data_IF_335814947123
#
_entry.id   IF_335814947123
#
_cell.length_a   1.000
_cell.length_b   1.000
_cell.length_c   1.000
_cell.angle_alpha   90.00
_cell.angle_beta   90.00
_cell.angle_gamma   90.00
#
_symmetry.space_group_name_H-M   'P 1'
#
loop_
_entity.id
_entity.type
_entity.pdbx_description
1 polymer ?
#
# COMPACT_ATOMS: atom_id res chain seq x y z
N UNK A 1 -9.38 17.67 8.70
CA UNK A 1 -7.96 17.60 8.48
C UNK A 1 -7.51 16.28 7.38
N UNK A 2 -6.91 16.78 6.37
CA UNK A 2 -6.69 15.58 5.17
C UNK A 2 -5.40 14.45 5.37
N UNK A 3 -5.43 13.91 5.62
CA UNK A 3 -4.58 12.55 6.13
C UNK A 3 -4.26 12.05 4.94
N UNK A 4 -4.39 12.53 3.22
CA UNK A 4 -3.59 11.93 2.34
C UNK A 4 -2.59 12.38 1.80
N UNK A 5 -1.33 11.12 1.92
CA UNK A 5 -0.30 11.15 1.75
C UNK A 5 -0.09 11.73 0.22
N UNK A 6 1.41 12.08 0.18
CA UNK A 6 1.46 12.46 -1.68
C UNK A 6 1.98 11.54 -1.97
N UNK A 7 1.87 11.16 -3.92
CA UNK A 7 1.97 9.56 -4.22
C UNK A 7 3.68 9.47 -3.89
N UNK A 8 4.74 10.50 -3.57
CA UNK A 8 5.77 9.87 -3.02
C UNK A 8 5.86 8.95 -1.88
N UNK A 9 5.14 9.98 -0.87
CA UNK A 9 4.94 8.58 0.39
C UNK A 9 3.88 8.13 0.46
N UNK A 10 2.99 7.64 -0.48
CA UNK A 10 2.78 6.42 -0.71
C UNK A 10 3.11 5.19 -1.09
N UNK A 11 3.77 5.69 -2.38
CA UNK A 11 5.19 5.13 -3.00
C UNK A 11 6.18 3.96 -1.52
N UNK A 12 6.48 4.72 -0.94
CA UNK A 12 7.36 4.54 -0.27
C UNK A 12 6.70 3.75 0.74
N UNK A 13 5.39 4.56 1.55
CA UNK A 13 5.00 3.36 2.23
C UNK A 13 4.39 1.96 1.54
N UNK A 14 3.84 2.14 0.16
CA UNK A 14 3.80 0.76 -0.52
C UNK A 14 4.83 -0.40 -0.17
N UNK A 15 6.04 -0.04 -1.09
CA UNK A 15 7.20 -0.31 -1.13
C UNK A 15 7.90 -0.91 0.57
N UNK A 16 7.44 -0.22 1.57
CA UNK A 16 8.10 -0.98 2.77
C UNK A 16 6.79 -1.72 3.21
N UNK A 17 6.44 -1.51 3.11
CA UNK A 17 4.74 -3.10 3.86
C UNK A 17 4.84 -4.41 2.86
N UNK A 18 5.59 -4.28 1.51
CA UNK A 18 5.88 -5.05 0.59
C UNK A 18 6.97 -6.04 0.58
N UNK A 19 7.90 -5.11 1.48
CA UNK A 19 9.27 -5.61 1.18
C UNK A 19 9.52 -6.08 2.87
N UNK A 20 8.69 -5.77 3.91
CA UNK A 20 8.89 -5.87 5.40
C UNK A 20 10.15 -5.55 5.64
N UNK A 21 10.92 -4.14 5.57
CA UNK A 21 12.15 -3.59 5.26
C UNK A 21 12.00 -2.00 5.48
N UNK A 22 12.43 -1.93 6.84
CA UNK A 22 12.79 -0.31 6.91
C UNK A 22 13.40 0.09 5.57
N UNK A 23 12.80 1.18 4.73
CA UNK A 23 13.14 2.42 3.80
C UNK A 23 14.86 2.86 4.18
N UNK A 24 15.87 2.59 3.54
CA UNK A 24 17.42 3.15 3.74
C UNK A 24 18.24 2.54 4.89
N UNK A 25 17.43 1.70 5.69
CA UNK A 25 18.63 0.86 6.64
C UNK A 25 18.28 -0.42 6.17
N UNK A 26 17.58 -0.96 5.52
CA UNK A 26 16.86 -2.56 4.96
C UNK A 26 16.88 -3.19 6.14
N UNK A 27 16.58 -2.74 7.48
CA UNK A 27 16.71 -3.47 8.65
C UNK A 27 15.03 -4.05 8.69
N UNK A 28 14.71 -5.49 9.11
CA UNK A 28 13.41 -5.95 8.85
C UNK A 28 12.25 -5.69 9.62
N UNK A 29 11.52 -5.60 9.53
CA UNK A 29 10.27 -5.08 10.42
C UNK A 29 9.66 -6.21 11.32
N UNK A 30 9.30 -5.72 12.79
CA UNK A 30 9.19 -6.09 13.28
C UNK A 30 7.50 -6.44 12.91
N UNK A 31 6.30 -7.47 13.18
CA UNK A 31 5.19 -7.63 12.59
C UNK A 31 4.22 -6.56 14.00
N UNK A 32 4.68 -5.74 14.83
CA UNK A 32 3.83 -4.61 15.05
C UNK A 32 4.35 -3.43 13.93
N UNK A 33 5.48 -3.08 14.07
CA UNK A 33 6.32 -2.30 13.12
C UNK A 33 4.91 -2.54 11.48
N UNK A 34 5.40 -3.48 11.33
CA UNK A 34 4.21 -3.66 10.02
C UNK A 34 3.06 -3.41 9.70
N UNK A 35 2.27 -4.19 10.82
CA UNK A 35 0.54 -3.75 11.04
C UNK A 35 0.50 -2.23 11.16
N UNK A 36 1.29 -1.34 11.79
CA UNK A 36 1.66 0.03 12.00
C UNK A 36 1.57 0.65 10.56
N UNK A 37 1.99 -0.02 9.78
CA UNK A 37 2.05 0.42 8.33
C UNK A 37 0.69 -0.11 7.52
N UNK A 38 0.85 -1.06 7.71
CA UNK A 38 -0.61 -1.27 6.87
C UNK A 38 -2.09 -0.92 7.07
N UNK A 39 -2.09 -0.21 8.78
CA UNK A 39 -3.10 0.62 9.66
C UNK A 39 -2.87 1.80 8.37
N UNK A 40 -1.87 2.82 8.56
CA UNK A 40 -1.41 3.80 8.10
C UNK A 40 -2.14 3.99 6.38
N UNK A 41 -2.00 2.84 5.90
CA UNK A 41 -1.58 2.66 4.44
C UNK A 41 -3.38 2.93 4.63
N UNK A 42 -4.10 2.02 4.84
CA UNK A 42 -5.43 1.89 5.08
C UNK A 42 -6.25 3.16 5.00
N UNK A 43 -5.91 3.57 6.27
CA UNK A 43 -6.16 5.28 6.89
C UNK A 43 -6.34 6.31 5.77
N UNK A 44 -5.11 5.98 4.81
CA UNK A 44 -4.04 7.12 3.93
C UNK A 44 -5.13 7.33 2.75
N UNK A 45 -5.55 6.06 2.09
CA UNK A 45 -6.35 6.35 1.15
C UNK A 45 -7.92 6.44 1.00
N UNK A 46 -8.45 6.57 -0.49
CA UNK A 46 -9.82 6.75 -0.24
C UNK A 46 -10.65 5.05 -0.90
N UNK A 47 -9.86 4.43 -1.09
CA UNK A 47 -9.86 3.48 -1.78
C UNK A 47 -10.61 2.27 -0.65
N UNK A 48 -12.37 1.97 -1.04
CA UNK A 48 -12.55 1.12 0.08
C UNK A 48 -12.23 -0.35 0.44
N UNK A 49 -11.13 -0.88 -0.62
CA UNK A 49 -10.21 -1.58 -0.22
C UNK A 49 -9.39 -2.07 0.98
N UNK A 50 -8.43 -0.43 1.05
CA UNK A 50 -7.74 -0.39 2.07
C UNK A 50 -6.49 -1.63 1.56
N UNK A 51 -6.09 -2.55 2.25
CA UNK A 51 -5.14 -3.20 2.35
C UNK A 51 -5.11 -3.92 1.35
N UNK A 52 -6.64 -4.56 1.08
CA UNK A 52 -6.83 -5.45 -0.21
C UNK A 52 -5.81 -5.15 -0.98
N UNK A 53 -5.66 -3.84 -1.53
CA UNK A 53 -5.38 -3.56 -2.84
C UNK A 53 -3.71 -4.07 -2.60
N UNK A 54 -3.45 -4.64 -1.67
CA UNK A 54 -1.84 -5.50 -1.41
C UNK A 54 -1.90 -6.40 -1.47
N UNK A 55 -3.07 -7.11 -0.37
CA UNK A 55 -2.85 -8.41 0.16
C UNK A 55 -4.09 -9.87 -0.76
N UNK A 56 -4.94 -8.86 -1.34
CA UNK A 56 -6.23 -9.49 -2.47
C UNK A 56 -5.78 -8.57 -3.53
N UNK A 57 -5.12 -8.63 -4.47
CA UNK A 57 -5.32 -7.51 -5.44
C UNK A 57 -6.41 -8.81 -6.28
N UNK A 58 -6.69 -9.71 -6.26
CA UNK A 58 -7.76 -10.63 -7.17
C UNK A 58 -9.39 -10.41 -6.75
N UNK A 59 -9.27 -9.58 -5.43
CA UNK A 59 -10.40 -8.89 -5.62
C UNK A 59 -11.05 -7.41 -5.75
N UNK A 60 -10.33 -6.96 -6.63
CA UNK A 60 -10.10 -5.57 -6.86
C UNK A 60 -10.18 -5.37 -8.07
N UNK A 61 -11.62 -5.06 -9.09
CA UNK A 61 -11.49 -4.66 -9.89
C UNK A 61 -10.74 -3.58 -10.89
N UNK A 62 -9.93 -3.38 -12.14
CA UNK A 62 -9.34 -3.21 -12.65
C UNK A 62 -7.94 -3.18 -12.74
N UNK A 63 -7.34 -4.63 -11.38
CA UNK A 63 -6.22 -4.92 -11.51
C UNK A 63 -5.69 -6.04 -12.55
N UNK A 64 -4.76 -6.21 -13.19
CA UNK A 64 -4.44 -7.41 -14.02
C UNK A 64 -4.53 -8.85 -12.79
N UNK A 65 -5.25 -9.56 -13.74
CA UNK A 65 -5.14 -11.16 -12.72
C UNK A 65 -4.96 -11.87 -13.27
N UNK A 66 -3.85 -11.99 -13.88
CA UNK A 66 -2.76 -12.75 -14.30
C UNK A 66 -1.24 -12.60 -13.64
N UNK A 67 -1.37 -11.48 -12.92
CA UNK A 67 -0.14 -10.99 -12.41
C UNK A 67 -0.02 -10.04 -11.03
N UNK A 68 0.74 -10.30 -10.31
CA UNK A 68 0.68 -9.20 -9.21
C UNK A 68 0.95 -7.96 -9.68
N UNK A 69 -0.31 -6.57 -9.07
CA UNK A 69 0.47 -5.63 -9.19
C UNK A 69 1.19 -5.05 -8.94
N UNK A 70 2.16 -4.03 -9.89
CA UNK A 70 3.19 -3.37 -9.12
C UNK A 70 3.18 -2.35 -7.63
N UNK A 71 4.28 -1.47 -7.42
CA UNK A 71 3.75 -0.68 -6.27
C UNK A 71 3.37 0.48 -7.13
N UNK A 72 3.41 1.13 -8.37
CA UNK A 72 2.60 2.00 -9.08
C UNK A 72 1.67 1.96 -9.49
N UNK A 73 0.94 0.30 -9.49
CA UNK A 73 -0.57 0.24 -9.94
C UNK A 73 -1.37 0.34 -8.32
N UNK A 74 -0.59 0.11 -7.57
CA UNK A 74 -0.92 -0.16 -6.51
C UNK A 74 -1.28 1.12 -5.85
N UNK A 75 -0.48 2.18 -5.74
CA UNK A 75 -0.68 3.44 -5.46
C UNK A 75 -1.51 3.87 -6.29
N UNK A 76 -1.62 4.09 -7.91
CA UNK A 76 -2.21 4.53 -8.80
C UNK A 76 -4.06 4.09 -8.06
N UNK A 77 -4.12 3.08 -7.82
CA UNK A 77 -5.39 2.31 -7.67
C UNK A 77 -5.67 3.00 -6.07
N UNK A 78 -5.14 3.19 -5.24
CA UNK A 78 -5.09 3.85 -3.72
C UNK A 78 -5.47 5.26 -4.04
N UNK A 79 -4.69 5.95 -4.78
CA UNK A 79 -5.09 7.07 -4.93
C UNK A 79 -6.23 7.85 -5.83
N UNK A 80 -6.56 6.93 -6.52
CA UNK A 80 -8.11 7.31 -7.83
C UNK A 80 -8.93 7.10 -6.69
N UNK A 81 -9.25 6.39 -5.87
CA UNK A 81 -9.85 6.38 -4.91
C UNK A 81 -11.42 5.12 -5.77
N UNK A 82 -12.78 5.86 -5.36
CA UNK A 82 -13.95 4.95 -6.44
C UNK A 82 -14.22 5.99 -7.55
#
# INVERSE_FOLDING_TARGET
MDLTLSREELTDLVETIMTVREKGTGRRLTEEEHCALVVKFTNSIRHPGGSDLIYYPELIEGYPKDREPTVEEIVDMAMKGI
#
